data_IF_333872156647
#
_entry.id   IF_333872156647
#
_cell.length_a   1.000
_cell.length_b   1.000
_cell.length_c   1.000
_cell.angle_alpha   90.00
_cell.angle_beta   90.00
_cell.angle_gamma   90.00
#
_symmetry.space_group_name_H-M   'P 1'
#
loop_
_entity.id
_entity.type
_entity.pdbx_description
1 polymer ?
#
# COMPACT_ATOMS: atom_id res chain seq x y z
N UNK A 1 86.06 -48.84 -1.17
CA UNK A 1 84.99 -47.57 -1.09
C UNK A 1 84.10 -48.73 -1.01
N UNK A 2 82.98 -49.03 -0.02
CA UNK A 2 81.85 -49.23 -0.04
C UNK A 2 80.31 -48.95 -0.08
N UNK A 3 80.23 -48.29 -1.00
CA UNK A 3 79.50 -47.41 -1.60
C UNK A 3 78.48 -46.71 -0.49
N UNK A 4 78.80 -46.24 0.51
CA UNK A 4 77.82 -45.72 1.47
C UNK A 4 77.86 -44.41 1.01
N UNK A 5 76.39 -43.99 0.77
CA UNK A 5 75.87 -43.03 0.57
C UNK A 5 75.16 -42.33 1.92
N UNK A 6 75.78 -40.92 2.03
CA UNK A 6 74.93 -39.91 3.35
C UNK A 6 74.26 -39.01 2.49
N UNK A 7 73.31 -38.78 3.27
CA UNK A 7 72.30 -37.94 3.04
C UNK A 7 72.89 -36.71 4.03
N UNK A 8 72.92 -35.23 3.57
CA UNK A 8 72.66 -34.13 4.40
C UNK A 8 71.84 -32.95 4.11
N UNK A 9 70.90 -33.34 5.11
CA UNK A 9 70.10 -32.04 4.74
C UNK A 9 70.46 -30.66 4.75
N UNK A 10 70.57 -29.39 3.22
CA UNK A 10 70.19 -28.46 3.46
C UNK A 10 69.13 -27.70 3.98
N UNK A 11 69.27 -26.26 5.01
CA UNK A 11 67.71 -25.75 5.66
C UNK A 11 67.87 -24.41 4.86
N UNK A 12 67.09 -23.75 4.70
CA UNK A 12 67.01 -22.51 3.95
C UNK A 12 67.60 -22.41 2.65
N UNK A 13 67.40 -23.13 2.12
CA UNK A 13 67.81 -23.29 0.45
C UNK A 13 67.09 -22.52 -0.33
N UNK A 14 67.60 -21.62 -1.19
CA UNK A 14 66.79 -20.73 -2.58
C UNK A 14 65.76 -21.97 -3.23
N UNK A 15 65.13 -21.47 -3.62
CA UNK A 15 64.01 -22.83 -4.52
C UNK A 15 63.84 -21.32 -5.70
N UNK A 16 63.34 -21.95 -6.72
CA UNK A 16 62.51 -21.62 -7.88
C UNK A 16 61.01 -21.92 -7.42
N UNK A 17 59.76 -21.13 -7.37
CA UNK A 17 58.26 -20.97 -8.01
C UNK A 17 57.89 -20.42 -8.63
N UNK A 18 57.24 -21.08 -10.10
CA UNK A 18 56.37 -20.37 -10.81
C UNK A 18 55.36 -19.36 -9.84
N UNK A 19 55.40 -18.09 -10.30
CA UNK A 19 55.16 -16.78 -9.74
C UNK A 19 53.76 -16.25 -10.77
N UNK A 20 54.10 -16.48 -11.90
CA UNK A 20 53.55 -15.97 -13.10
C UNK A 20 52.00 -16.73 -13.89
N UNK A 21 51.73 -18.19 -12.82
CA UNK A 21 50.73 -18.98 -13.20
C UNK A 21 49.73 -18.68 -12.21
N UNK A 22 48.72 -17.91 -12.80
CA UNK A 22 47.50 -17.75 -11.66
C UNK A 22 47.11 -18.97 -11.29
N UNK A 23 46.71 -19.00 -9.77
CA UNK A 23 46.31 -19.81 -8.87
C UNK A 23 44.80 -20.40 -8.91
N UNK A 24 44.35 -21.69 -9.45
CA UNK A 24 42.77 -21.66 -9.52
C UNK A 24 41.90 -21.97 -8.36
N UNK A 25 40.98 -21.41 -8.03
CA UNK A 25 40.39 -22.31 -6.69
C UNK A 25 40.48 -23.58 -6.65
N UNK A 26 40.75 -24.89 -7.70
CA UNK A 26 41.28 -26.53 -7.77
C UNK A 26 42.21 -26.96 -7.19
N UNK A 27 43.46 -25.78 -7.39
CA UNK A 27 44.77 -25.90 -6.94
C UNK A 27 45.02 -25.92 -5.15
N UNK A 28 45.82 -27.20 -5.04
CA UNK A 28 46.10 -27.64 -3.95
C UNK A 28 47.37 -27.84 -3.64
N UNK A 29 47.70 -27.42 -4.38
CA UNK A 29 49.33 -27.37 -4.16
C UNK A 29 50.48 -26.73 -5.49
N UNK A 30 51.34 -26.01 -5.17
CA UNK A 30 52.13 -25.55 -5.71
C UNK A 30 53.84 -26.81 -5.53
N UNK A 31 53.88 -26.76 -6.77
CA UNK A 31 55.43 -27.20 -7.29
C UNK A 31 56.80 -26.72 -7.38
N UNK A 32 57.94 -26.63 -6.31
CA UNK A 32 58.53 -26.12 -5.50
C UNK A 32 59.88 -26.87 -6.51
N UNK A 33 60.67 -25.84 -7.08
CA UNK A 33 62.03 -26.35 -7.38
C UNK A 33 63.29 -26.08 -7.14
N UNK A 34 64.55 -26.81 -6.98
CA UNK A 34 66.01 -26.41 -7.07
C UNK A 34 66.84 -27.30 -8.10
N UNK A 35 67.39 -26.47 -8.88
CA UNK A 35 68.55 -27.25 -9.40
C UNK A 35 70.00 -26.65 -9.17
N UNK A 36 70.58 -27.83 -9.02
CA UNK A 36 71.75 -27.85 -8.12
C UNK A 36 73.04 -28.49 -9.40
N UNK A 37 73.66 -28.29 -9.64
CA UNK A 37 75.09 -28.77 -10.73
C UNK A 37 74.41 -29.10 -11.72
N UNK A 38 73.28 -28.92 -12.44
CA UNK A 38 72.07 -29.47 -13.58
C UNK A 38 71.48 -30.28 -13.35
N UNK A 39 71.19 -30.81 -11.88
CA UNK A 39 70.31 -31.65 -11.41
C UNK A 39 68.63 -30.66 -10.76
N UNK A 40 67.80 -30.40 -11.44
CA UNK A 40 66.56 -30.45 -10.68
C UNK A 40 65.70 -31.74 -9.92
N UNK A 41 65.12 -31.01 -9.02
CA UNK A 41 64.61 -31.56 -8.06
C UNK A 41 63.38 -30.66 -7.71
N UNK A 42 62.00 -31.29 -7.45
CA UNK A 42 60.97 -30.87 -6.78
C UNK A 42 60.36 -31.15 -6.04
N UNK A 43 59.42 -30.32 -5.39
CA UNK A 43 58.37 -30.68 -4.07
C UNK A 43 57.50 -30.13 -3.96
N UNK A 44 56.17 -30.86 -4.03
CA UNK A 44 54.71 -30.55 -3.39
C UNK A 44 54.66 -29.14 -2.28
N UNK A 45 54.21 -28.66 -2.40
CA UNK A 45 53.49 -27.22 -0.93
C UNK A 45 52.22 -27.57 -1.19
N UNK A 46 51.58 -27.71 0.21
CA UNK A 46 49.99 -27.71 -0.03
C UNK A 46 49.87 -26.15 -0.04
N UNK A 47 48.77 -25.91 -0.80
CA UNK A 47 48.05 -24.62 -0.90
C UNK A 47 46.59 -24.55 -0.49
N UNK A 48 45.95 -23.44 0.00
CA UNK A 48 44.51 -23.37 0.15
C UNK A 48 44.38 -22.20 -0.84
N UNK A 49 43.81 -22.10 -2.22
CA UNK A 49 43.31 -20.74 -2.96
C UNK A 49 41.28 -20.50 -2.30
N UNK A 50 41.61 -19.44 -1.39
CA UNK A 50 39.74 -19.03 -1.38
C UNK A 50 40.05 -17.94 -2.24
N UNK A 51 38.57 -17.72 -2.77
CA UNK A 51 37.79 -17.09 -3.61
C UNK A 51 37.91 -15.92 -2.32
N UNK A 52 37.87 -14.49 -2.95
CA UNK A 52 37.98 -13.11 -2.06
C UNK A 52 36.68 -12.22 -3.12
N UNK A 53 35.99 -11.84 -1.74
CA UNK A 53 34.68 -10.75 -2.32
C UNK A 53 35.33 -9.64 -3.05
N UNK A 54 35.46 -9.25 -4.26
CA UNK A 54 36.14 -7.67 -4.39
C UNK A 54 34.79 -6.73 -5.03
N UNK A 55 33.80 -7.12 -4.65
CA UNK A 55 32.74 -5.85 -5.15
C UNK A 55 31.18 -6.63 -4.46
N UNK A 56 31.18 -5.41 -3.09
CA UNK A 56 29.56 -5.86 -2.64
C UNK A 56 28.67 -4.49 -3.00
N UNK A 57 27.67 -4.62 -3.63
CA UNK A 57 27.13 -3.88 -4.34
C UNK A 57 25.21 -3.62 -3.57
N UNK A 58 24.45 -2.80 -3.48
CA UNK A 58 23.10 -2.63 -2.89
C UNK A 58 22.62 -3.55 -4.38
N UNK A 59 21.83 -4.41 -4.41
CA UNK A 59 21.26 -5.51 -5.31
C UNK A 59 19.54 -4.40 -5.73
N UNK A 60 18.98 -5.16 -4.96
CA UNK A 60 17.42 -5.06 -4.58
C UNK A 60 17.47 -4.28 -3.50
N UNK A 61 15.99 -4.36 -3.01
CA UNK A 61 14.94 -4.08 -1.52
C UNK A 61 13.87 -4.69 -1.84
N UNK A 62 13.35 -5.05 -1.06
CA UNK A 62 12.10 -6.41 -1.16
C UNK A 62 11.35 -6.00 0.20
N UNK A 63 10.21 -6.17 0.26
CA UNK A 63 8.95 -6.27 1.33
C UNK A 63 9.21 -7.51 2.15
N UNK A 64 9.36 -7.60 3.48
CA UNK A 64 9.69 -8.58 3.74
C UNK A 64 8.53 -8.91 4.71
N UNK A 65 7.90 -8.04 5.07
CA UNK A 65 6.40 -7.93 5.67
C UNK A 65 5.47 -6.49 5.17
N UNK A 66 4.46 -6.84 4.45
CA UNK A 66 3.32 -5.38 4.35
C UNK A 66 3.24 -4.70 6.31
N UNK A 67 2.50 -3.74 5.73
CA UNK A 67 2.44 -2.93 6.88
C UNK A 67 0.85 -3.33 6.84
N UNK A 68 0.90 -2.96 8.41
CA UNK A 68 -0.45 -3.63 9.01
C UNK A 68 -2.03 -3.22 8.54
N UNK A 69 -2.18 -1.85 7.93
CA UNK A 69 -2.74 -1.32 6.64
C UNK A 69 -2.64 -0.82 5.25
N UNK A 70 -3.02 -1.23 4.82
CA UNK A 70 -3.54 -1.25 3.29
C UNK A 70 -4.89 -0.21 2.50
N UNK A 71 -5.65 0.10 3.12
CA UNK A 71 -7.06 0.38 2.86
C UNK A 71 -6.64 1.68 3.34
N UNK A 72 -7.48 2.51 2.61
CA UNK A 72 -7.09 4.14 3.32
C UNK A 72 -8.67 4.97 2.62
N UNK A 73 -8.92 5.95 3.27
CA UNK A 73 -9.82 7.09 2.68
C UNK A 73 -9.26 8.30 2.29
N UNK A 74 -9.16 8.69 1.31
CA UNK A 74 -9.01 10.17 0.52
C UNK A 74 -8.37 10.71 2.04
N UNK A 75 -7.53 11.96 1.65
CA UNK A 75 -7.06 12.59 2.76
C UNK A 75 -6.19 11.99 4.12
N UNK A 76 -6.28 10.81 4.08
CA UNK A 76 -5.47 9.96 5.32
C UNK A 76 -4.14 9.75 4.51
N UNK A 77 -2.91 9.79 5.67
CA UNK A 77 -1.58 9.33 5.23
C UNK A 77 -1.49 7.88 5.86
N UNK A 78 -0.39 7.30 4.35
CA UNK A 78 0.52 5.75 4.57
C UNK A 78 0.96 5.78 5.72
N UNK A 79 0.26 4.85 6.99
CA UNK A 79 1.06 4.14 8.21
C UNK A 79 1.78 3.08 7.92
N UNK A 80 3.43 3.38 7.92
CA UNK A 80 4.50 2.38 7.90
C UNK A 80 4.45 1.41 8.79
N UNK A 81 2.99 1.16 10.01
CA UNK A 81 3.33 0.36 11.15
C UNK A 81 3.36 -1.32 10.45
N UNK A 82 4.21 -2.42 10.72
CA UNK A 82 4.57 -3.41 10.67
C UNK A 82 4.62 -3.67 9.38
N UNK A 83 5.38 -2.58 8.31
CA UNK A 83 6.31 -2.94 7.29
C UNK A 83 7.61 -3.08 7.42
N UNK A 84 8.35 -4.07 6.97
CA UNK A 84 9.57 -4.62 7.20
C UNK A 84 10.09 -4.75 5.73
N UNK A 85 11.30 -4.39 5.50
CA UNK A 85 12.02 -4.26 3.98
C UNK A 85 13.62 -4.48 4.67
N UNK A 86 13.79 -5.68 3.27
CA UNK A 86 15.16 -6.35 3.67
C UNK A 86 15.82 -5.44 1.97
N UNK A 87 17.51 -5.68 2.39
CA UNK A 87 18.24 -5.29 1.25
C UNK A 87 19.00 -6.16 1.15
N UNK A 88 18.88 -6.42 0.02
CA UNK A 88 19.91 -7.73 -0.87
C UNK A 88 20.87 -6.83 -1.69
N UNK A 89 22.41 -7.19 -1.19
CA UNK A 89 23.69 -7.27 -1.44
C UNK A 89 24.02 -8.08 -2.90
N UNK A 90 24.81 -8.09 -3.84
CA UNK A 90 24.97 -9.05 -4.93
C UNK A 90 26.70 -8.86 -4.51
N UNK A 91 27.25 -10.03 -4.12
CA UNK A 91 28.64 -10.38 -3.92
C UNK A 91 29.20 -10.33 -5.24
N UNK A 92 30.45 -10.22 -5.40
CA UNK A 92 30.78 -10.22 -6.79
C UNK A 92 32.46 -11.17 -6.13
N UNK A 93 32.75 -12.12 -6.45
CA UNK A 93 34.15 -12.75 -6.12
C UNK A 93 35.21 -12.70 -7.24
N UNK A 94 36.57 -12.58 -6.74
CA UNK A 94 37.57 -12.50 -7.98
C UNK A 94 37.50 -13.27 -9.25
N UNK A 95 37.17 -14.54 -8.73
CA UNK A 95 36.75 -15.76 -9.57
C UNK A 95 35.68 -15.63 -10.34
N UNK A 96 34.41 -14.60 -10.25
CA UNK A 96 33.62 -14.15 -11.43
C UNK A 96 32.18 -14.93 -10.52
N UNK A 97 32.36 -15.66 -9.76
CA UNK A 97 30.82 -15.99 -9.18
C UNK A 97 30.34 -15.22 -8.11
N UNK A 98 28.87 -15.03 -8.44
CA UNK A 98 28.08 -14.02 -7.38
C UNK A 98 27.08 -15.13 -6.39
N UNK A 99 27.26 -14.18 -5.12
CA UNK A 99 26.26 -14.59 -4.32
C UNK A 99 25.18 -13.53 -3.88
N UNK A 100 24.26 -13.65 -3.25
CA UNK A 100 23.70 -12.58 -2.75
C UNK A 100 23.74 -12.69 -0.92
N UNK A 101 23.64 -11.52 -0.47
CA UNK A 101 23.38 -11.54 1.18
C UNK A 101 22.18 -10.74 1.20
N UNK A 102 21.00 -11.20 2.51
CA UNK A 102 20.13 -10.08 2.87
C UNK A 102 20.70 -9.47 4.08
N UNK A 103 20.02 -8.35 3.97
CA UNK A 103 20.38 -7.38 5.36
C UNK A 103 19.01 -7.36 5.44
N UNK A 104 18.10 -7.97 6.54
CA UNK A 104 17.22 -7.78 7.15
C UNK A 104 17.08 -7.05 8.05
N UNK A 105 15.93 -6.08 8.17
CA UNK A 105 15.18 -4.99 8.80
C UNK A 105 16.01 -3.73 8.51
N UNK A 106 15.80 -3.46 6.83
CA UNK A 106 16.53 -2.35 6.21
C UNK A 106 15.95 -1.09 6.89
N UNK A 107 17.41 0.20 7.35
CA UNK A 107 16.44 1.90 7.15
C UNK A 107 15.87 2.15 6.08
N UNK A 108 14.40 1.92 5.52
CA UNK A 108 13.92 2.41 5.04
C UNK A 108 13.29 3.78 4.45
N UNK A 109 13.51 4.63 3.70
CA UNK A 109 12.07 5.60 3.30
C UNK A 109 11.55 5.53 3.01
N UNK A 110 9.85 6.61 3.71
CA UNK A 110 8.50 6.35 2.64
C UNK A 110 7.73 7.67 3.12
N UNK A 111 7.42 7.78 2.43
CA UNK A 111 6.51 9.30 2.84
C UNK A 111 5.19 8.87 3.63
N UNK A 112 5.53 9.51 4.49
CA UNK A 112 4.50 9.42 5.64
C UNK A 112 3.22 10.78 5.91
N UNK A 113 3.54 11.69 5.33
CA UNK A 113 3.22 12.95 5.52
C UNK A 113 1.95 13.34 3.97
N UNK A 114 2.38 12.15 3.01
CA UNK A 114 1.31 12.26 1.58
C UNK A 114 0.16 11.96 2.17
N UNK A 115 -0.81 13.37 1.58
CA UNK A 115 -1.86 12.90 1.67
C UNK A 115 -2.61 12.10 0.59
N UNK A 116 -3.20 11.15 0.68
CA UNK A 116 -3.81 9.96 0.07
C UNK A 116 -4.47 10.44 -1.17
N UNK A 117 -5.03 9.65 -1.83
CA UNK A 117 -5.67 10.53 -2.92
C UNK A 117 -6.36 8.84 -4.09
N UNK A 118 -7.67 8.63 -4.35
CA UNK A 118 -8.06 7.69 -4.77
C UNK A 118 -7.41 6.97 -5.90
N UNK A 119 -6.69 7.67 -6.93
CA UNK A 119 -5.61 7.43 -7.84
C UNK A 119 -4.31 6.71 -7.36
N UNK A 120 -3.65 7.11 -6.06
CA UNK A 120 -2.63 6.09 -5.78
C UNK A 120 -2.79 4.94 -5.08
N UNK A 121 -2.01 4.18 -6.10
CA UNK A 121 -2.41 2.17 -5.98
C UNK A 121 -0.71 1.70 -4.80
N UNK A 122 0.28 2.95 -4.65
CA UNK A 122 1.43 2.06 -4.28
C UNK A 122 1.86 3.48 -3.65
N UNK A 123 2.92 2.80 -2.42
CA UNK A 123 3.49 3.33 -1.81
C UNK A 123 4.99 3.51 -2.16
N UNK A 124 5.76 4.56 -2.98
CA UNK A 124 7.33 4.80 -3.09
C UNK A 124 8.18 4.20 -1.55
N UNK A 125 8.74 3.08 -1.95
CA UNK A 125 9.72 2.92 -0.71
C UNK A 125 11.16 2.71 -0.86
N UNK A 126 12.32 3.13 -0.53
CA UNK A 126 13.51 3.62 -0.97
C UNK A 126 14.50 3.30 -0.18
N UNK A 127 15.49 2.79 -0.14
CA UNK A 127 16.38 2.49 0.82
C UNK A 127 18.11 2.59 -0.13
N UNK A 128 19.15 3.40 0.42
CA UNK A 128 20.03 3.98 0.13
C UNK A 128 21.28 3.75 0.76
N UNK A 129 22.13 2.95 0.29
CA UNK A 129 23.36 2.31 0.42
C UNK A 129 24.97 3.03 -0.37
N UNK A 130 25.56 3.30 0.37
CA UNK A 130 26.95 4.04 -0.56
C UNK A 130 26.67 4.23 -2.06
N UNK A 131 25.70 5.47 -1.53
CA UNK A 131 24.98 5.98 -2.79
C UNK A 131 24.20 5.92 -3.94
N UNK A 132 24.18 4.57 -3.67
CA UNK A 132 22.91 3.46 -4.94
C UNK A 132 21.86 3.44 -3.92
N UNK A 133 20.74 4.12 -4.77
CA UNK A 133 19.54 3.89 -4.06
C UNK A 133 18.61 2.83 -4.72
N UNK A 134 17.50 1.73 -4.04
CA UNK A 134 16.80 1.05 -4.68
C UNK A 134 15.23 1.37 -4.35
N UNK A 135 14.43 0.78 -5.04
CA UNK A 135 12.88 1.46 -4.65
C UNK A 135 11.87 -0.24 -4.85
N UNK A 136 11.33 -0.20 -4.16
CA UNK A 136 10.15 -1.03 -4.27
C UNK A 136 9.00 -0.50 -3.92
N UNK A 137 7.46 -0.98 -4.02
CA UNK A 137 6.20 -0.50 -3.95
C UNK A 137 5.26 -0.96 -2.42
N UNK A 138 4.88 -0.38 -2.15
CA UNK A 138 3.63 -1.36 -1.33
C UNK A 138 2.51 -0.53 -1.78
N UNK A 139 1.53 -1.87 -2.12
CA UNK A 139 0.15 -1.42 -3.03
C UNK A 139 -1.06 -1.16 -1.88
N UNK A 140 -1.10 -0.10 -2.19
CA UNK A 140 -2.83 0.71 -1.22
C UNK A 140 -3.85 0.86 -1.83
N UNK A 141 -4.95 0.63 -1.34
CA UNK A 141 -6.31 1.02 -1.87
C UNK A 141 -6.97 2.38 -1.25
N UNK A 142 -7.04 3.47 -1.82
CA UNK A 142 -7.72 4.80 -1.54
C UNK A 142 -8.75 4.35 -1.81
N UNK A 143 -10.24 5.11 -1.15
CA UNK A 143 -11.95 4.95 -1.51
C UNK A 143 -11.97 6.31 -1.10
N UNK A 144 -12.33 6.64 -2.01
CA UNK A 144 -13.29 7.95 -1.75
C UNK A 144 -14.37 8.51 -0.70
N UNK A 145 -14.46 9.74 -0.30
CA UNK A 145 -15.44 10.02 0.71
C UNK A 145 -16.68 11.15 -0.32
N UNK A 146 -17.71 10.23 -0.47
CA UNK A 146 -18.95 11.27 -0.59
C UNK A 146 -19.74 12.34 0.17
N UNK A 147 -20.39 13.06 -0.14
CA UNK A 147 -21.82 13.54 0.90
C UNK A 147 -23.26 13.47 0.45
N UNK A 148 -23.96 13.34 1.41
CA UNK A 148 -25.05 12.79 1.01
C UNK A 148 -25.62 14.08 2.40
N UNK A 149 -26.57 14.66 1.13
CA UNK A 149 -27.26 15.70 2.24
C UNK A 149 -28.72 15.31 1.73
N UNK A 150 -29.35 15.36 3.35
CA UNK A 150 -30.63 15.33 3.20
C UNK A 150 -31.47 16.74 3.54
N UNK A 151 -32.43 17.10 2.23
CA UNK A 151 -33.25 17.99 2.85
C UNK A 151 -35.09 17.62 3.11
N UNK A 152 -35.46 18.91 3.74
CA UNK A 152 -36.87 19.11 3.72
C UNK A 152 -37.56 18.98 2.47
N UNK A 153 -38.82 18.68 2.80
CA UNK A 153 -39.89 18.79 1.90
C UNK A 153 -39.86 20.22 0.92
N UNK A 154 -39.34 21.01 1.61
CA UNK A 154 -39.29 22.08 0.98
C UNK A 154 -37.40 22.05 0.07
N UNK A 155 -37.11 21.67 0.02
CA UNK A 155 -35.80 21.48 -0.78
C UNK A 155 -34.45 22.32 -0.50
N UNK A 156 -34.74 23.25 0.61
CA UNK A 156 -33.99 24.10 0.85
C UNK A 156 -33.13 23.83 2.08
N UNK A 157 -34.18 23.59 3.53
CA UNK A 157 -33.68 23.14 4.65
C UNK A 157 -33.05 21.87 4.75
N UNK A 158 -31.55 21.94 5.29
CA UNK A 158 -31.07 21.12 5.29
C UNK A 158 -31.36 20.30 6.43
N UNK A 159 -31.63 19.28 6.85
CA UNK A 159 -31.58 17.95 7.73
C UNK A 159 -30.13 17.52 8.19
N UNK A 160 -29.58 17.22 7.17
CA UNK A 160 -28.28 16.29 7.66
C UNK A 160 -27.71 16.03 6.76
N UNK A 161 -26.11 15.77 7.02
CA UNK A 161 -25.24 15.81 5.91
C UNK A 161 -24.49 14.53 6.01
N UNK A 162 -24.18 13.73 5.48
CA UNK A 162 -24.08 12.41 5.98
C UNK A 162 -22.28 12.31 5.16
N UNK A 163 -21.37 12.23 5.49
CA UNK A 163 -20.12 11.70 5.07
C UNK A 163 -19.80 10.27 4.87
N UNK A 164 -20.01 9.70 3.30
CA UNK A 164 -19.87 8.21 3.22
C UNK A 164 -18.84 7.73 2.63
N UNK A 165 -18.31 7.25 2.83
CA UNK A 165 -16.83 6.50 2.29
C UNK A 165 -17.63 5.63 0.74
N UNK A 166 -16.51 5.65 -0.27
CA UNK A 166 -16.87 5.15 -1.45
C UNK A 166 -17.58 3.54 -1.31
N UNK A 167 -19.11 3.19 -1.98
CA UNK A 167 -19.12 1.72 -1.81
C UNK A 167 -20.24 1.66 -0.45
N UNK A 168 -20.32 2.42 0.78
CA UNK A 168 -20.71 2.44 1.52
C UNK A 168 -22.34 3.06 1.65
N UNK A 169 -23.60 2.55 2.76
CA UNK A 169 -24.72 3.09 2.48
C UNK A 169 -24.87 4.08 3.12
N UNK A 170 -25.78 4.93 2.68
CA UNK A 170 -25.86 6.23 3.85
C UNK A 170 -27.15 6.13 4.60
N UNK A 171 -27.23 6.75 5.76
CA UNK A 171 -28.03 6.37 6.67
C UNK A 171 -29.04 7.88 6.89
N UNK A 172 -30.40 7.26 6.20
CA UNK A 172 -31.36 8.60 6.50
C UNK A 172 -31.53 9.05 7.55
N UNK A 173 -31.63 9.96 7.94
CA UNK A 173 -32.41 11.18 9.40
C UNK A 173 -33.68 10.13 9.45
N UNK A 174 -34.40 10.75 10.46
CA UNK A 174 -35.95 10.83 11.12
C UNK A 174 -36.52 11.20 9.91
N UNK A 175 -38.02 11.19 9.37
CA UNK A 175 -38.41 11.51 8.76
C UNK A 175 -38.62 13.05 9.16
N UNK A 176 -38.79 14.41 8.14
CA UNK A 176 -38.96 15.39 9.10
C UNK A 176 -40.65 16.28 8.93
N UNK A 177 -40.98 16.37 10.17
CA UNK A 177 -42.34 16.61 10.50
C UNK A 177 -42.99 17.41 9.62
N UNK A 178 -44.04 17.37 8.28
CA UNK A 178 -44.74 18.23 7.57
C UNK A 178 -46.00 18.54 7.93
N UNK A 179 -46.70 19.43 8.57
CA UNK A 179 -48.07 19.52 9.60
C UNK A 179 -48.95 19.93 8.35
N UNK A 180 -50.15 19.34 8.59
CA UNK A 180 -51.35 19.52 7.70
C UNK A 180 -51.95 21.19 7.10
N UNK A 181 -51.80 20.92 5.90
CA UNK A 181 -52.50 22.62 6.25
C UNK A 181 -54.00 22.65 6.11
N UNK A 182 -54.56 23.40 6.74
CA UNK A 182 -56.29 23.46 7.03
C UNK A 182 -56.76 24.66 6.55
N UNK A 183 -57.95 24.98 5.61
CA UNK A 183 -58.45 26.01 5.83
C UNK A 183 -60.01 25.85 6.20
N UNK A 184 -60.86 27.01 6.22
CA UNK A 184 -61.77 27.07 6.63
C UNK A 184 -62.75 25.50 5.55
N UNK A 185 -62.20 25.38 4.90
CA UNK A 185 -63.46 24.68 3.44
C UNK A 185 -62.70 23.59 3.15
N UNK A 186 -61.12 22.88 3.68
CA UNK A 186 -60.23 21.76 2.89
C UNK A 186 -59.18 21.29 4.16
N UNK A 187 -58.89 20.66 4.23
CA UNK A 187 -57.24 20.11 5.38
C UNK A 187 -56.80 19.16 4.59
N UNK A 188 -55.53 19.70 3.93
CA UNK A 188 -54.63 18.99 3.22
C UNK A 188 -53.30 18.26 3.71
N UNK A 189 -53.64 17.18 4.07
CA UNK A 189 -52.84 15.92 4.93
C UNK A 189 -51.81 15.24 4.25
N UNK A 190 -50.16 15.52 4.84
CA UNK A 190 -49.19 14.75 3.80
C UNK A 190 -48.35 13.59 4.85
N UNK A 191 -48.40 12.99 4.21
CA UNK A 191 -48.13 11.45 4.24
C UNK A 191 -46.30 11.57 4.06
N UNK A 192 -45.54 10.97 4.84
CA UNK A 192 -44.36 11.04 3.85
C UNK A 192 -44.25 9.71 2.70
N UNK A 193 -44.06 9.73 1.89
CA UNK A 193 -43.30 8.94 0.80
C UNK A 193 -42.29 8.06 0.88
N UNK A 194 -41.06 8.70 0.12
CA UNK A 194 -40.13 8.66 0.27
C UNK A 194 -38.60 9.45 0.16
N UNK A 195 -37.29 9.34 0.23
CA UNK A 195 -36.76 10.05 -0.10
C UNK A 195 -36.26 9.92 -1.88
N UNK A 196 -36.35 10.90 -2.14
CA UNK A 196 -35.89 11.30 -3.75
C UNK A 196 -34.72 12.25 -3.62
N UNK A 197 -33.56 11.55 -5.16
CA UNK A 197 -32.48 12.42 -5.72
C UNK A 197 -33.50 13.74 -6.06
N UNK A 198 -32.38 15.06 -5.99
CA UNK A 198 -32.93 16.04 -5.75
C UNK A 198 -32.56 16.73 -7.68
N UNK A 199 -31.69 15.78 -7.99
CA UNK A 199 -31.63 15.52 -9.80
C UNK A 199 -32.81 15.44 -10.56
N UNK A 200 -32.88 14.03 -10.63
CA UNK A 200 -33.28 13.25 -11.14
C UNK A 200 -35.12 12.82 -10.60
N UNK A 201 -35.24 13.22 -9.50
CA UNK A 201 -36.93 13.66 -9.00
C UNK A 201 -37.36 11.80 -8.45
N UNK A 202 -36.41 11.03 -9.13
CA UNK A 202 -36.90 9.29 -7.98
C UNK A 202 -36.44 8.86 -7.02
N UNK A 203 -36.60 7.87 -6.56
CA UNK A 203 -36.49 7.39 -5.58
C UNK A 203 -34.81 7.42 -5.32
N UNK A 204 -34.37 8.12 -4.14
CA UNK A 204 -32.78 8.06 -4.21
C UNK A 204 -32.21 6.28 -3.78
N UNK A 205 -31.56 5.97 -4.25
CA UNK A 205 -30.49 4.89 -4.04
C UNK A 205 -29.46 5.17 -2.88
N UNK A 206 -29.95 5.48 -1.71
CA UNK A 206 -29.00 5.14 -0.47
C UNK A 206 -28.15 4.41 -0.06
N UNK A 207 -27.89 2.83 -1.23
CA UNK A 207 -26.43 2.41 -1.18
C UNK A 207 -25.79 2.14 -2.23
N UNK A 208 -24.87 1.49 -1.47
CA UNK A 208 -23.76 1.61 -2.45
C UNK A 208 -23.34 3.38 -3.19
N UNK A 209 -23.21 3.87 -2.03
CA UNK A 209 -22.89 5.28 -2.33
C UNK A 209 -21.37 5.16 -3.50
N UNK A 210 -21.78 5.70 -4.37
CA UNK A 210 -19.96 6.17 -5.46
C UNK A 210 -20.38 7.73 -5.76
N UNK A 211 -21.40 8.81 -5.53
CA UNK A 211 -20.80 10.44 -5.76
C UNK A 211 -21.72 10.92 -4.53
N UNK A 212 -21.80 12.38 -4.85
CA UNK A 212 -22.28 13.11 -3.70
C UNK A 212 -23.72 13.46 -4.43
N UNK A 213 -24.48 13.36 -3.49
CA UNK A 213 -25.76 13.59 -3.74
C UNK A 213 -26.65 14.39 -2.73
N UNK A 214 -27.59 14.71 -3.40
CA UNK A 214 -28.74 16.00 -2.64
C UNK A 214 -30.04 14.90 -2.74
N UNK A 215 -30.33 14.54 -1.33
CA UNK A 215 -32.02 14.39 -1.36
C UNK A 215 -33.11 14.94 -0.39
N UNK A 216 -34.03 15.23 -0.90
CA UNK A 216 -35.14 15.70 0.03
C UNK A 216 -36.08 14.53 -0.09
N UNK A 217 -37.13 15.00 1.31
CA UNK A 217 -38.50 14.17 2.48
C UNK A 217 -39.29 14.61 1.29
N UNK A 218 -39.85 13.23 0.15
CA UNK A 218 -41.09 13.48 -0.61
C UNK A 218 -42.61 13.30 -0.24
N UNK A 219 -43.86 13.85 -0.29
CA UNK A 219 -44.85 13.76 0.59
C UNK A 219 -45.86 13.08 -0.59
N UNK A 220 -46.52 12.19 -0.12
CA UNK A 220 -48.35 12.56 -0.61
C UNK A 220 -49.18 13.28 -0.35
N UNK A 221 -49.81 14.18 -0.99
CA UNK A 221 -51.03 14.90 0.05
C UNK A 221 -52.68 14.08 -0.77
N UNK A 222 -53.42 14.41 0.37
CA UNK A 222 -54.24 14.04 0.74
C UNK A 222 -55.65 14.68 1.07
N UNK A 223 -56.72 15.77 0.37
CA UNK A 223 -56.98 16.51 0.33
C UNK A 223 -59.02 16.34 0.68
N UNK A 224 -59.08 16.27 2.11
CA UNK A 224 -60.79 16.35 2.31
C UNK A 224 -61.06 17.87 2.35
N UNK A 225 -62.40 18.00 1.77
CA UNK A 225 -62.98 18.76 1.85
C UNK A 225 -64.41 19.40 2.93
N UNK A 226 -64.65 20.07 3.28
CA UNK A 226 -65.46 20.29 4.61
C UNK A 226 -66.50 21.13 4.23
N UNK A 227 -67.41 20.47 3.82
CA UNK A 227 -68.90 21.15 3.87
C UNK A 227 -69.90 21.80 4.89
N UNK A 228 -69.93 23.10 4.49
CA UNK A 228 -70.49 23.95 5.56
C UNK A 228 -71.56 24.05 5.48
N UNK A 229 -72.89 23.54 5.96
CA UNK A 229 -74.38 23.52 5.58
C UNK A 229 -75.10 24.55 6.56
N UNK A 230 -75.26 26.20 5.87
CA UNK A 230 -75.87 27.00 6.36
C UNK A 230 -77.51 26.26 6.24
N UNK A 231 -78.17 26.30 7.50
CA UNK A 231 -79.78 25.98 7.50
C UNK A 231 -80.43 27.28 7.82
N UNK A 232 -80.86 28.09 7.03
CA UNK A 232 -81.86 28.92 7.18
C UNK A 232 -83.07 28.49 7.29
N UNK A 233 -83.51 29.31 8.41
CA UNK A 233 -85.22 29.21 8.73
C UNK A 233 -85.70 29.82 8.82
N UNK A 234 -86.99 30.10 7.79
CA UNK A 234 -88.11 31.12 8.01
C UNK A 234 -89.28 30.38 8.93
N UNK A 235 -89.35 31.39 9.45
CA UNK A 235 -91.04 31.50 10.18
C UNK A 235 -92.34 32.49 9.29
N UNK A 236 -93.12 31.68 8.62
CA UNK A 236 -94.34 31.92 8.33
C UNK A 236 -94.58 32.88 9.31
N UNK A 237 -95.43 34.00 9.47
CA UNK A 237 -96.14 34.84 10.03
C UNK A 237 -97.36 34.77 9.22
N UNK A 238 -98.32 34.21 9.59
CA UNK A 238 -99.91 34.29 9.25
C UNK A 238 -100.19 35.82 9.58
N UNK A 239 -100.82 36.22 8.99
CA UNK A 239 -101.42 37.62 9.10
C UNK A 239 -102.64 37.57 9.13
#
# INVERSE_FOLDING_TARGET
>A
NDGHVTYRPEYNTSYDVDTETELKLTDTFVTVSKTDNGITRTADVGITVSDEIVSTELDHISIARHADRLNYIKGECFDKKGLVVDAVYKNTYRSGRITYTVQENAAYSVDTEKKLMPDDISMDISFTDNGITKHTEEAVTVKDVFCVNYYSYDRTTLIKSDMVVEGQDSAAPAVPDRKDFVTDTSRTAYTFLEWRDAITDTAAVLKDITGNMNVYAAYTESITYTTKLTLEYYTVVDL
#
